data_IF_408483459695
#
_entry.id   IF_408483459695
#
_cell.length_a   1.000
_cell.length_b   1.000
_cell.length_c   1.000
_cell.angle_alpha   90.00
_cell.angle_beta   90.00
_cell.angle_gamma   90.00
#
_symmetry.space_group_name_H-M   'P 1'
#
loop_
_entity.id
_entity.type
_entity.pdbx_description
1 polymer ?
#
# COMPACT_ATOMS: atom_id res chain seq x y z
N UNK A 1 18.73 26.55 8.56
CA UNK A 1 17.99 25.80 7.74
C UNK A 1 16.45 25.38 8.86
N UNK A 2 14.90 26.10 9.84
CA UNK A 2 14.71 25.85 10.56
C UNK A 2 13.74 24.73 10.46
N UNK A 3 14.12 24.18 11.34
CA UNK A 3 13.58 23.27 11.67
C UNK A 3 11.94 23.04 12.07
N UNK A 4 10.58 23.26 11.58
CA UNK A 4 9.32 23.47 12.40
C UNK A 4 9.70 22.38 13.27
N UNK A 5 8.66 22.37 14.08
CA UNK A 5 8.17 21.79 15.12
C UNK A 5 7.41 20.57 15.03
N UNK A 6 6.15 21.23 13.98
CA UNK A 6 5.13 20.32 13.04
C UNK A 6 5.88 19.24 12.14
N UNK A 7 7.19 19.50 12.03
CA UNK A 7 7.95 18.21 11.00
C UNK A 7 8.51 16.89 11.34
N UNK A 8 9.02 17.62 13.25
CA UNK A 8 9.54 16.68 14.10
C UNK A 8 8.30 15.85 14.65
N UNK A 9 7.22 16.23 15.18
CA UNK A 9 6.19 16.17 15.54
C UNK A 9 5.25 15.12 14.47
N UNK A 10 5.37 14.96 13.31
CA UNK A 10 4.98 14.22 11.86
C UNK A 10 5.98 13.04 11.72
N UNK A 11 7.08 12.99 12.10
CA UNK A 11 7.93 12.38 12.18
C UNK A 11 7.95 10.92 13.33
N UNK A 12 7.88 11.76 14.34
CA UNK A 12 7.52 10.94 16.17
C UNK A 12 6.23 10.57 15.26
N UNK A 13 5.34 10.68 14.67
CA UNK A 13 3.84 10.00 15.01
C UNK A 13 4.08 8.92 13.50
N UNK A 14 4.65 9.09 12.89
CA UNK A 14 5.04 8.09 11.77
C UNK A 14 5.83 6.99 11.97
N UNK A 15 6.51 7.24 12.91
CA UNK A 15 7.72 5.98 13.55
C UNK A 15 6.78 5.14 14.99
N UNK A 16 5.93 6.00 15.43
CA UNK A 16 5.10 5.39 17.04
C UNK A 16 4.21 4.57 15.85
N UNK A 17 3.68 4.94 15.03
CA UNK A 17 2.59 4.11 14.11
C UNK A 17 3.17 3.27 13.22
N UNK A 18 4.36 2.94 12.59
CA UNK A 18 5.13 2.14 12.45
C UNK A 18 5.48 1.13 13.22
N UNK A 19 6.07 0.69 14.52
CA UNK A 19 6.43 0.56 15.34
C UNK A 19 4.99 -0.53 15.95
N UNK A 20 4.09 0.48 16.49
CA UNK A 20 2.63 -0.28 16.12
C UNK A 20 2.25 -1.72 15.31
N UNK A 21 2.31 -0.79 13.59
CA UNK A 21 1.74 -1.51 13.03
C UNK A 21 3.03 -2.99 12.73
N UNK A 22 4.31 -3.10 13.07
CA UNK A 22 5.44 -3.78 13.65
C UNK A 22 5.31 -5.17 14.71
N UNK A 23 4.24 -4.57 15.51
CA UNK A 23 4.11 -5.05 16.74
C UNK A 23 2.85 -5.70 16.09
N UNK A 24 1.85 -5.44 15.83
CA UNK A 24 0.64 -5.98 15.22
C UNK A 24 0.90 -7.18 14.66
N UNK A 25 1.41 -6.93 13.89
CA UNK A 25 1.97 -8.04 12.57
C UNK A 25 2.87 -9.13 13.46
N UNK A 26 3.90 -9.06 14.58
CA UNK A 26 4.79 -10.37 15.06
C UNK A 26 3.53 -10.86 15.71
N UNK A 27 2.58 -10.00 16.34
CA UNK A 27 1.24 -11.24 17.02
C UNK A 27 0.87 -11.83 16.11
N UNK A 28 0.39 -11.41 15.50
CA UNK A 28 -0.64 -12.08 14.32
C UNK A 28 0.46 -13.65 13.82
N UNK A 29 1.47 -12.75 13.55
CA UNK A 29 2.50 -14.02 13.22
C UNK A 29 2.96 -15.47 14.25
N UNK A 30 2.52 -14.98 15.36
CA UNK A 30 2.52 -15.69 16.39
C UNK A 30 1.62 -16.52 16.50
N UNK A 31 0.37 -15.67 16.82
CA UNK A 31 -1.11 -16.70 16.64
C UNK A 31 -0.70 -17.75 15.65
N UNK A 32 -0.66 -17.19 14.62
CA UNK A 32 -0.41 -18.31 13.12
C UNK A 32 0.71 -19.15 13.38
N UNK A 33 1.59 -19.26 14.21
CA UNK A 33 2.18 -20.27 14.20
C UNK A 33 2.12 -20.99 15.47
N UNK A 34 1.17 -20.54 16.20
CA UNK A 34 0.80 -21.64 17.74
C UNK A 34 -0.96 -22.67 16.95
N UNK A 35 -0.89 -21.55 15.59
CA UNK A 35 -2.40 -22.38 15.41
C UNK A 35 -1.72 -23.57 14.59
N UNK A 36 -1.06 -23.73 13.22
CA UNK A 36 -0.24 -24.16 12.72
C UNK A 36 0.49 -25.43 13.75
N UNK A 37 1.23 -25.02 14.87
CA UNK A 37 2.21 -26.16 15.88
C UNK A 37 1.03 -26.95 16.37
N UNK A 38 -0.02 -26.67 16.76
CA UNK A 38 -0.88 -27.44 17.98
C UNK A 38 -1.64 -27.65 17.00
N UNK A 39 -1.79 -27.98 15.40
CA UNK A 39 -2.99 -28.92 14.78
C UNK A 39 -4.32 -28.18 15.10
N UNK A 40 -4.78 -26.91 15.46
CA UNK A 40 -5.84 -26.60 15.67
C UNK A 40 -7.08 -26.20 14.56
N UNK A 41 -8.24 -26.05 14.70
CA UNK A 41 -8.42 -26.57 13.25
C UNK A 41 -8.81 -25.15 12.54
N UNK A 42 -8.38 -25.21 11.61
CA UNK A 42 -8.02 -23.99 10.74
C UNK A 42 -8.42 -23.86 9.43
N UNK A 43 -9.22 -23.17 8.48
CA UNK A 43 -9.19 -23.18 7.29
C UNK A 43 -8.18 -22.52 6.73
N UNK A 44 -8.25 -23.02 5.44
CA UNK A 44 -7.34 -22.62 4.27
C UNK A 44 -6.35 -20.64 3.98
N UNK A 45 -8.11 -20.68 4.19
CA UNK A 45 -8.90 -19.26 4.15
C UNK A 45 -8.40 -18.42 5.26
N UNK A 46 -8.68 -18.87 6.62
CA UNK A 46 -8.11 -18.37 7.72
C UNK A 46 -6.36 -18.12 7.60
N UNK A 47 -5.82 -19.15 7.49
CA UNK A 47 -4.02 -18.85 7.20
C UNK A 47 -3.87 -17.21 6.03
N UNK A 48 -4.57 -17.89 4.97
CA UNK A 48 -4.11 -16.80 3.64
C UNK A 48 -4.51 -15.43 3.98
N UNK A 49 -5.90 -15.37 4.98
CA UNK A 49 -6.43 -13.74 5.33
C UNK A 49 -5.16 -13.30 6.49
N UNK A 50 -4.77 -14.46 7.52
CA UNK A 50 -3.71 -13.91 8.59
C UNK A 50 -2.72 -13.28 7.37
N UNK A 51 -1.67 -13.83 6.74
CA UNK A 51 -0.97 -13.77 6.07
C UNK A 51 -0.94 -12.65 5.50
N UNK A 52 -2.15 -12.33 4.89
CA UNK A 52 -2.46 -11.15 3.90
C UNK A 52 -2.28 -9.76 4.68
N UNK A 53 -2.87 -10.12 5.82
CA UNK A 53 -2.76 -8.80 6.86
C UNK A 53 -1.44 -8.40 7.68
N UNK A 54 -0.39 -9.81 7.64
CA UNK A 54 0.64 -9.22 7.97
C UNK A 54 1.32 -8.52 6.96
N UNK A 55 1.04 -9.11 5.98
CA UNK A 55 1.53 -8.52 4.76
C UNK A 55 1.64 -6.66 4.41
N UNK A 56 -0.26 -6.32 4.53
CA UNK A 56 -0.55 -5.40 4.60
C UNK A 56 0.26 -4.20 5.67
N UNK A 57 0.09 -5.17 6.75
CA UNK A 57 0.73 -4.26 7.97
C UNK A 57 2.63 -3.90 7.88
N UNK A 58 3.22 -4.72 7.64
CA UNK A 58 4.68 -4.60 6.77
C UNK A 58 4.78 -3.89 6.07
N UNK A 59 4.15 -3.74 4.85
CA UNK A 59 4.17 -2.77 3.50
C UNK A 59 3.60 -1.61 4.41
N UNK A 60 2.45 -1.21 5.07
CA UNK A 60 2.43 0.18 5.43
C UNK A 60 3.62 0.62 6.42
N UNK A 61 4.23 -0.21 7.39
CA UNK A 61 4.98 0.43 8.04
C UNK A 61 6.15 0.20 7.33
N UNK A 62 6.56 -0.51 6.16
CA UNK A 62 7.59 0.12 5.46
C UNK A 62 7.55 1.37 4.85
N UNK A 63 6.65 1.67 4.33
CA UNK A 63 6.15 3.02 3.87
C UNK A 63 6.39 4.18 4.80
N UNK A 64 5.83 4.40 5.77
CA UNK A 64 6.07 5.15 6.84
C UNK A 64 7.47 5.46 7.55
N UNK A 65 8.12 4.08 6.97
CA UNK A 65 9.74 4.24 7.74
C UNK A 65 10.47 4.65 6.84
N UNK A 66 10.05 4.74 5.47
CA UNK A 66 10.95 4.46 4.28
C UNK A 66 11.45 6.28 4.53
N UNK A 67 12.56 6.81 4.33
CA UNK A 67 12.51 8.23 4.15
C UNK A 67 12.11 8.68 3.04
N UNK A 68 11.87 9.77 3.29
CA UNK A 68 11.28 10.62 1.83
C UNK A 68 12.92 10.66 0.87
N UNK A 69 12.70 9.62 0.14
CA UNK A 69 13.56 9.90 -1.91
C UNK A 69 12.60 10.37 -2.21
N UNK A 70 13.45 11.52 -2.96
CA UNK A 70 12.63 12.33 -3.93
C UNK A 70 12.21 11.44 -4.91
N UNK A 71 10.91 11.94 -4.94
CA UNK A 71 10.02 10.74 -5.64
C UNK A 71 10.25 10.61 -7.08
N UNK A 72 11.15 11.15 -7.39
CA UNK A 72 11.28 11.58 -8.90
C UNK A 72 12.82 11.29 -8.93
N UNK A 73 13.49 10.59 -8.18
CA UNK A 73 14.59 10.38 -8.55
C UNK A 73 14.99 9.12 -9.27
N UNK A 74 14.21 7.87 -8.96
CA UNK A 74 14.03 6.73 -9.59
C UNK A 74 13.60 7.32 -10.93
N UNK A 75 12.98 8.07 -11.70
CA UNK A 75 12.30 8.15 -12.62
C UNK A 75 12.83 8.76 -13.85
N UNK A 76 12.79 7.43 -15.22
CA UNK A 76 13.47 7.41 -16.31
C UNK A 76 12.81 8.38 -17.19
N UNK A 77 12.64 9.10 -17.84
CA UNK A 77 12.59 9.51 -19.34
C UNK A 77 12.16 8.30 -20.58
N UNK A 78 11.85 7.81 -20.93
CA UNK A 78 11.32 6.83 -22.15
C UNK A 78 12.29 7.34 -23.25
N UNK A 79 12.55 8.62 -23.68
CA UNK A 79 13.23 8.55 -24.97
C UNK A 79 14.56 9.05 -25.12
N UNK A 80 14.88 9.86 -23.67
CA UNK A 80 15.93 10.10 -23.55
C UNK A 80 16.83 9.54 -22.24
N UNK A 81 16.29 8.81 -21.61
CA UNK A 81 16.68 8.07 -21.02
C UNK A 81 17.41 8.87 -19.64
N UNK A 82 17.17 9.88 -19.64
CA UNK A 82 17.83 10.52 -18.37
C UNK A 82 16.84 10.25 -17.08
N UNK A 83 17.53 10.21 -15.94
CA UNK A 83 17.39 9.59 -14.84
C UNK A 83 17.00 11.11 -13.68
N UNK A 84 16.13 11.12 -13.46
CA UNK A 84 15.65 11.89 -12.03
C UNK A 84 15.46 13.56 -12.68
N UNK A 85 15.23 14.25 -11.68
CA UNK A 85 15.07 15.90 -11.80
C UNK A 85 14.28 16.26 -12.81
N UNK A 86 12.72 15.38 -13.06
CA UNK A 86 11.80 15.53 -14.01
C UNK A 86 10.95 17.10 -13.10
N UNK A 87 10.19 17.56 -13.90
CA UNK A 87 9.23 18.24 -13.18
C UNK A 87 7.45 17.80 -13.07
N UNK A 88 6.78 17.85 -12.07
CA UNK A 88 5.49 17.40 -12.21
C UNK A 88 4.90 18.33 -13.03
N UNK A 89 4.25 17.60 -14.06
CA UNK A 89 3.42 17.97 -15.10
C UNK A 89 1.79 18.26 -13.80
N UNK A 90 0.68 19.76 -14.55
CA UNK A 90 -0.14 19.30 -13.84
C UNK A 90 -0.88 18.24 -14.62
N UNK A 91 -2.19 17.50 -13.87
CA UNK A 91 -2.65 16.15 -13.61
C UNK A 91 -4.24 16.92 -14.15
N UNK A 92 -4.50 16.95 -15.09
CA UNK A 92 -5.91 17.19 -15.24
C UNK A 92 -7.32 15.71 -14.69
N UNK A 93 -7.20 16.63 -13.30
CA UNK A 93 -8.74 15.80 -12.73
C UNK A 93 -8.37 14.31 -11.96
N UNK A 94 -7.91 14.58 -10.48
CA UNK A 94 -8.17 12.88 -10.25
C UNK A 94 -9.54 13.02 -9.49
N UNK A 95 -10.23 12.06 -10.14
CA UNK A 95 -11.69 12.15 -9.20
C UNK A 95 -11.20 10.62 -8.79
N UNK A 96 -11.86 10.94 -7.61
CA UNK A 96 -12.19 9.59 -6.17
C UNK A 96 -12.94 8.74 -7.14
N UNK A 97 -12.27 7.26 -7.23
CA UNK A 97 -13.74 6.30 -7.75
C UNK A 97 -14.17 6.32 -6.53
N UNK A 98 -15.89 6.22 -6.72
CA UNK A 98 -16.83 6.60 -6.01
C UNK A 98 -17.04 4.69 -5.78
N UNK A 99 -16.43 3.79 -6.32
CA UNK A 99 -16.37 2.37 -6.40
C UNK A 99 -15.33 1.75 -5.24
N UNK A 100 -14.47 2.53 -5.42
CA UNK A 100 -13.36 2.33 -4.71
C UNK A 100 -13.45 2.48 -3.57
N UNK A 101 -14.20 3.27 -3.07
CA UNK A 101 -14.81 3.82 -1.71
C UNK A 101 -15.84 3.00 -1.35
N UNK A 102 -16.61 2.81 -2.30
CA UNK A 102 -17.87 1.59 -1.95
C UNK A 102 -17.79 0.00 -1.14
N UNK A 103 -16.56 -0.31 -1.95
CA UNK A 103 -16.08 -2.08 -1.82
C UNK A 103 -14.99 -1.99 -0.61
N UNK A 104 -14.27 -0.69 -0.49
CA UNK A 104 -12.96 -0.96 0.65
C UNK A 104 -12.94 -0.11 1.57
N UNK A 105 -13.83 0.73 1.52
CA UNK A 105 -14.12 1.69 2.28
C UNK A 105 -12.88 3.44 1.93
N UNK A 106 -12.62 3.76 2.85
CA UNK A 106 -11.76 5.09 2.89
C UNK A 106 -10.13 4.39 2.66
N UNK A 107 -9.74 3.85 3.24
CA UNK A 107 -8.25 3.25 3.05
C UNK A 107 -8.05 3.01 1.82
N UNK A 108 -8.97 1.36 1.18
CA UNK A 108 -8.87 1.03 -0.14
C UNK A 108 -8.73 2.26 -1.17
N UNK A 109 -10.02 3.38 -0.81
CA UNK A 109 -10.14 4.46 -1.63
C UNK A 109 -8.09 5.27 -1.93
N UNK A 110 -7.80 5.41 -0.67
CA UNK A 110 -6.24 6.15 -0.94
C UNK A 110 -5.46 5.35 -1.40
N UNK A 111 -5.23 3.80 -1.01
CA UNK A 111 -4.41 3.36 -1.81
C UNK A 111 -4.86 3.19 -3.03
N UNK A 112 -5.52 3.07 -4.11
CA UNK A 112 -5.86 3.39 -5.07
C UNK A 112 -5.79 4.71 -5.68
N UNK A 113 -5.99 5.59 -5.05
CA UNK A 113 -5.19 7.09 -5.56
C UNK A 113 -4.45 7.03 -5.61
N UNK A 114 -3.47 7.01 -4.55
CA UNK A 114 -1.89 7.25 -4.06
C UNK A 114 -1.41 5.96 -5.30
N UNK A 115 -1.80 4.79 -5.53
CA UNK A 115 -1.43 4.07 -6.65
C UNK A 115 -1.03 4.38 -8.09
N UNK A 116 -1.87 5.64 -8.77
CA UNK A 116 -2.11 5.84 -9.81
C UNK A 116 -0.78 6.25 -10.40
N UNK A 117 -0.16 6.61 -11.84
CA UNK A 117 0.65 7.03 -12.22
C UNK A 117 0.70 8.44 -12.15
N UNK A 118 1.73 9.05 -12.54
CA UNK A 118 2.25 10.56 -11.96
C UNK A 118 2.18 11.00 -13.65
N UNK A 119 1.92 12.27 -14.04
CA UNK A 119 2.40 13.05 -15.09
C UNK A 119 3.70 13.53 -15.31
N UNK A 120 4.83 13.64 -15.61
CA UNK A 120 6.00 13.90 -15.84
C UNK A 120 6.43 15.10 -17.03
N UNK A 121 7.02 16.01 -16.80
CA UNK A 121 7.98 16.96 -17.86
C UNK A 121 9.09 16.16 -17.87
N UNK A 122 9.69 15.96 -18.70
CA UNK A 122 11.73 15.71 -18.66
C UNK A 122 12.01 17.20 -18.30
N UNK A 123 13.01 17.36 -18.02
CA UNK A 123 14.02 18.44 -18.21
C UNK A 123 14.75 18.47 -19.36
N UNK A 124 15.06 17.44 -19.62
CA UNK A 124 16.23 17.70 -21.33
C UNK A 124 15.29 17.65 -22.45
N UNK A 125 14.26 16.84 -22.74
CA UNK A 125 13.52 16.50 -23.67
C UNK A 125 12.14 17.42 -23.50
N UNK A 126 11.95 18.06 -22.86
CA UNK A 126 10.44 18.37 -22.69
C UNK A 126 9.17 17.56 -22.43
N UNK A 127 9.46 16.69 -23.38
CA UNK A 127 8.36 15.21 -23.21
C UNK A 127 7.63 15.11 -22.01
N UNK A 128 6.28 14.79 -22.55
CA UNK A 128 5.46 14.46 -21.28
C UNK A 128 6.01 13.25 -21.46
N UNK A 129 5.51 12.39 -20.20
CA UNK A 129 5.48 11.15 -19.92
C UNK A 129 4.37 10.35 -18.78
N UNK A 130 4.26 9.70 -18.92
CA UNK A 130 3.40 9.02 -17.03
C UNK A 130 4.28 7.45 -16.50
N UNK A 131 4.67 7.87 -15.18
CA UNK A 131 5.37 6.96 -14.46
C UNK A 131 4.95 6.91 -13.17
N UNK A 132 5.12 5.68 -12.80
CA UNK A 132 4.99 5.57 -11.51
C UNK A 132 6.01 5.74 -10.65
N UNK A 133 5.74 6.55 -9.59
CA UNK A 133 7.45 6.98 -8.60
C UNK A 133 7.42 6.05 -7.28
N UNK A 134 8.07 5.86 -6.57
CA UNK A 134 8.52 4.83 -5.75
C UNK A 134 7.25 4.43 -4.71
N UNK A 135 7.33 5.82 -4.58
CA UNK A 135 5.54 6.22 -3.45
C UNK A 135 4.12 5.08 -3.82
N UNK A 136 4.07 5.99 -5.30
CA UNK A 136 2.95 5.03 -6.04
C UNK A 136 2.88 3.98 -6.51
N UNK A 137 4.17 2.90 -6.64
CA UNK A 137 4.73 1.68 -6.09
C UNK A 137 4.18 0.93 -5.07
N UNK A 138 4.43 1.44 -3.94
CA UNK A 138 3.96 1.55 -3.01
C UNK A 138 2.94 1.24 -2.20
N UNK A 139 2.04 2.17 -2.93
CA UNK A 139 0.42 2.23 -2.93
C UNK A 139 -0.19 1.46 -3.81
N UNK A 140 0.14 1.18 -4.86
CA UNK A 140 -0.44 0.63 -5.76
C UNK A 140 0.16 -1.33 -4.71
N UNK A 141 0.76 -1.62 -4.40
CA UNK A 141 1.02 -2.94 -3.47
C UNK A 141 0.34 -3.09 -2.49
N UNK A 142 -0.24 -1.90 -2.08
CA UNK A 142 -0.77 -2.00 -0.22
C UNK A 142 -2.58 -2.06 -0.98
N UNK A 143 -2.57 -1.68 -2.33
CA UNK A 143 -4.02 -1.73 -2.72
C UNK A 143 -4.33 -3.12 -3.76
N UNK A 144 -3.21 -3.56 -3.81
CA UNK A 144 -3.05 -5.28 -4.69
C UNK A 144 -3.37 -6.14 -3.04
N UNK A 145 -2.46 -5.79 -2.45
CA UNK A 145 -2.72 -6.70 -0.87
C UNK A 145 -4.57 -6.49 -0.23
N UNK A 146 -4.65 -5.22 0.00
CA UNK A 146 -6.01 -5.24 0.26
C UNK A 146 -6.95 -5.49 -0.34
N UNK A 147 -7.12 -5.66 -1.54
CA UNK A 147 -7.63 -6.21 -2.94
C UNK A 147 -7.72 -7.98 -2.31
N UNK A 148 -6.84 -8.52 -2.40
CA UNK A 148 -6.65 -10.02 -2.31
C UNK A 148 -7.12 -10.34 -0.75
N UNK A 149 -7.00 -9.88 0.17
CA UNK A 149 -7.41 -9.48 1.86
C UNK A 149 -9.31 -9.64 1.50
N UNK A 150 -9.65 -8.88 0.61
CA UNK A 150 -11.37 -8.41 0.16
C UNK A 150 -11.67 -9.57 -0.25
N UNK A 151 -10.98 -10.08 -1.32
CA UNK A 151 -11.47 -11.52 -1.85
C UNK A 151 -11.31 -12.54 -1.19
N UNK A 152 -10.44 -12.91 -0.30
CA UNK A 152 -10.58 -13.77 0.24
C UNK A 152 -11.23 -14.04 1.46
N UNK A 153 -11.63 -13.27 2.21
CA UNK A 153 -12.68 -12.60 2.77
C UNK A 153 -14.24 -13.05 2.37
N UNK A 154 -14.21 -12.71 1.59
CA UNK A 154 -15.72 -13.35 0.68
C UNK A 154 -15.58 -14.19 0.26
N UNK A 155 -14.74 -15.02 -0.31
CA UNK A 155 -14.46 -16.47 -0.79
C UNK A 155 -14.80 -17.30 0.59
N UNK A 156 -13.96 -16.83 1.88
CA UNK A 156 -14.17 -17.76 3.14
C UNK A 156 -15.63 -17.95 3.61
N UNK A 157 -16.36 -16.49 3.29
CA UNK A 157 -18.09 -16.69 3.50
C UNK A 157 -18.98 -17.41 2.82
N UNK A 158 -18.52 -17.25 1.61
CA UNK A 158 -19.12 -18.53 0.28
C UNK A 158 -18.80 -19.49 0.88
N UNK A 159 -17.37 -20.05 0.97
CA UNK A 159 -17.45 -21.64 0.94
C UNK A 159 -18.09 -21.66 2.35
N UNK A 160 -18.31 -21.53 3.22
CA UNK A 160 -19.41 -21.52 4.39
C UNK A 160 -20.49 -21.76 4.30
N UNK A 161 -20.85 -20.70 3.27
CA UNK A 161 -22.61 -21.00 3.08
C UNK A 161 -23.02 -22.21 2.28
N UNK A 162 -22.03 -22.40 1.12
CA UNK A 162 -22.32 -23.55 0.30
C UNK A 162 -21.87 -25.04 1.01
N UNK A 163 -20.89 -24.94 2.38
CA UNK A 163 -20.64 -26.30 2.99
C UNK A 163 -21.93 -26.60 4.24
N UNK A 164 -22.74 -25.39 4.36
CA UNK A 164 -23.91 -25.05 5.02
C UNK A 164 -25.14 -25.97 4.32
N UNK A 165 -25.13 -26.02 3.09
CA UNK A 165 -26.09 -26.70 2.37
C UNK A 165 -27.09 -25.89 2.05
N UNK A 166 -26.77 -24.58 1.31
CA UNK A 166 -28.03 -24.07 0.66
C UNK A 166 -27.71 -24.40 -0.71
#
# INVERSE_FOLDING_TARGET
MKIKIEDILMRVVKVAVAIALLLFAALLALGELQMVTHNIASTFHQHVGTNLLVAICLCMAYMLLRRPIDPVADVHCPRCRTLGGHKFAPQYRGSISHAALHFGGFLFSIFYSGGRQQRFRCRECKELFYSHTALSRGYRLLFLLSAAFIVNSIWSEFSEFWAAGG
#
